data_IF_142028358208
#
_entry.id   IF_142028358208
#
_cell.length_a   1.000
_cell.length_b   1.000
_cell.length_c   1.000
_cell.angle_alpha   90.00
_cell.angle_beta   90.00
_cell.angle_gamma   90.00
#
_symmetry.space_group_name_H-M   'P 1'
#
loop_
_entity.id
_entity.type
_entity.pdbx_description
1 polymer ?
#
# COMPACT_ATOMS: atom_id res chain seq x y z
N UNK A 1 34.85 -23.97 -13.41
CA UNK A 1 33.42 -23.66 -13.52
C UNK A 1 33.15 -22.23 -12.40
N UNK A 2 33.02 -21.55 -12.98
CA UNK A 2 32.59 -20.25 -12.12
C UNK A 2 31.16 -21.02 -11.91
N UNK A 3 30.67 -20.76 -11.04
CA UNK A 3 29.16 -20.53 -10.08
C UNK A 3 28.91 -18.97 -10.25
N UNK A 4 28.11 -18.87 -11.13
CA UNK A 4 27.10 -17.56 -11.47
C UNK A 4 26.23 -17.09 -9.90
N UNK A 5 27.08 -16.25 -9.57
CA UNK A 5 25.71 -15.84 -7.92
C UNK A 5 24.84 -15.15 -8.63
N UNK A 6 23.79 -16.69 -9.27
CA UNK A 6 22.49 -16.13 -9.53
C UNK A 6 21.83 -15.13 -8.55
N UNK A 7 21.68 -14.33 -8.20
CA UNK A 7 20.94 -13.32 -7.39
C UNK A 7 20.12 -13.79 -6.21
N UNK A 8 21.26 -13.57 -5.15
CA UNK A 8 20.80 -13.58 -3.29
C UNK A 8 19.94 -11.91 -3.59
N UNK A 9 19.45 -11.41 -4.63
CA UNK A 9 17.87 -10.14 -4.35
C UNK A 9 16.97 -10.41 -4.87
N UNK A 10 16.41 -11.30 -5.09
CA UNK A 10 15.35 -11.13 -5.19
C UNK A 10 14.18 -11.41 -3.77
N UNK A 11 15.07 -11.54 -2.68
CA UNK A 11 14.31 -11.25 -1.82
C UNK A 11 14.07 -9.75 -0.98
N UNK A 12 15.15 -8.91 -1.74
CA UNK A 12 14.72 -7.44 -1.91
C UNK A 12 13.79 -6.53 -2.52
N UNK A 13 13.37 -7.17 -3.34
CA UNK A 13 12.36 -6.72 -4.29
C UNK A 13 11.24 -6.42 -4.02
N UNK A 14 11.17 -7.26 -3.01
CA UNK A 14 9.27 -7.89 -3.10
C UNK A 14 9.05 -7.32 -1.40
N UNK A 15 8.20 -5.80 -1.37
CA UNK A 15 7.81 -5.31 -0.07
C UNK A 15 6.43 -5.62 0.26
N UNK A 16 5.61 -5.73 1.24
CA UNK A 16 4.57 -5.95 1.83
C UNK A 16 4.53 -4.17 2.81
N UNK A 17 3.34 -3.45 2.09
CA UNK A 17 3.44 -2.12 2.88
C UNK A 17 2.41 -1.89 3.12
N UNK A 18 1.74 -1.94 4.57
CA UNK A 18 0.55 -1.31 5.42
C UNK A 18 -0.09 0.01 5.22
N UNK A 19 -1.15 0.51 4.57
CA UNK A 19 -1.45 1.62 4.38
C UNK A 19 -2.53 2.03 5.55
N UNK A 20 -2.38 2.66 6.12
CA UNK A 20 -3.78 2.92 7.41
C UNK A 20 -4.28 4.34 6.53
N UNK A 21 -5.71 4.26 6.30
CA UNK A 21 -6.84 4.58 5.53
C UNK A 21 -7.66 5.33 6.52
N UNK A 22 -7.34 6.44 7.28
CA UNK A 22 -8.29 7.18 8.15
C UNK A 22 -9.44 7.54 7.21
N UNK A 23 -10.76 7.52 7.98
CA UNK A 23 -11.73 8.37 7.78
C UNK A 23 -12.32 9.08 8.41
N UNK A 24 -12.52 9.65 9.49
CA UNK A 24 -12.45 10.30 10.43
C UNK A 24 -10.99 10.33 11.50
N UNK A 25 -10.83 11.71 11.44
CA UNK A 25 -9.70 11.71 13.12
C UNK A 25 -10.06 11.98 14.15
N UNK A 26 -11.20 12.64 14.30
CA UNK A 26 -11.76 13.06 15.39
C UNK A 26 -12.69 11.60 16.28
N UNK A 27 -13.38 10.52 15.14
CA UNK A 27 -13.78 9.07 15.40
C UNK A 27 -12.83 8.26 15.43
N UNK A 28 -11.22 8.55 15.41
CA UNK A 28 -10.26 7.64 15.23
C UNK A 28 -10.90 6.03 14.33
N UNK A 29 -11.47 6.54 13.36
CA UNK A 29 -12.10 5.59 12.36
C UNK A 29 -11.04 5.16 11.19
N UNK A 30 -10.29 3.60 11.72
CA UNK A 30 -9.21 3.64 10.46
C UNK A 30 -9.16 2.12 10.40
N UNK A 31 -8.69 1.86 9.07
CA UNK A 31 -8.54 0.69 8.39
C UNK A 31 -6.99 0.75 7.77
N UNK A 32 -6.76 -0.84 8.18
CA UNK A 32 -5.48 -0.60 7.05
C UNK A 32 -5.52 -1.83 6.04
N UNK A 33 -4.97 -1.18 4.79
CA UNK A 33 -4.32 -1.86 3.10
C UNK A 33 -3.56 -2.23 3.54
N UNK A 34 -3.58 -3.72 3.16
CA UNK A 34 -1.96 -4.47 3.53
C UNK A 34 -1.77 -4.59 1.94
N UNK A 35 -1.18 -3.78 1.16
CA UNK A 35 -0.58 -4.22 -0.27
C UNK A 35 0.63 -5.19 -0.03
N UNK A 36 0.60 -6.27 -0.90
CA UNK A 36 1.74 -7.20 -0.99
C UNK A 36 2.29 -6.77 -2.24
N UNK A 37 3.18 -7.68 -2.21
CA UNK A 37 3.89 -8.05 -3.78
C UNK A 37 4.47 -6.64 -4.58
N UNK A 38 4.76 -5.50 -4.05
CA UNK A 38 4.81 -4.17 -4.29
C UNK A 38 6.64 -4.08 -4.90
N UNK A 39 6.79 -4.13 -6.10
CA UNK A 39 8.56 -3.87 -6.05
C UNK A 39 9.04 -2.61 -6.25
N UNK A 40 9.68 -2.24 -5.12
CA UNK A 40 10.15 -0.69 -4.64
C UNK A 40 11.33 -0.47 -5.42
N UNK A 41 10.96 -0.66 -6.57
CA UNK A 41 12.77 -0.51 -7.59
C UNK A 41 11.74 -0.03 -8.66
N UNK A 42 10.30 -0.52 -9.25
CA UNK A 42 9.89 0.02 -10.42
C UNK A 42 8.29 0.98 -10.03
N UNK A 43 8.02 0.59 -8.59
CA UNK A 43 6.76 1.68 -8.56
C UNK A 43 6.92 2.92 -8.00
N UNK A 44 6.55 4.31 -8.19
CA UNK A 44 6.08 4.97 -7.67
C UNK A 44 5.40 5.55 -6.24
N UNK A 45 5.70 6.22 -5.22
CA UNK A 45 4.78 6.97 -4.68
C UNK A 45 3.15 7.30 -4.96
N UNK A 46 3.11 7.74 -6.20
CA UNK A 46 1.82 8.19 -7.13
C UNK A 46 1.23 7.28 -7.48
N UNK A 47 1.72 6.22 -8.39
CA UNK A 47 0.87 4.76 -8.60
C UNK A 47 0.89 3.89 -7.29
N UNK A 48 1.67 3.32 -6.42
CA UNK A 48 1.36 3.41 -5.20
C UNK A 48 0.05 4.10 -4.29
N UNK A 49 -0.06 5.20 -4.64
CA UNK A 49 -1.66 5.88 -3.91
C UNK A 49 -2.66 5.34 -4.89
N UNK A 50 -2.35 5.61 -5.83
CA UNK A 50 -3.70 5.29 -6.69
C UNK A 50 -3.83 4.07 -6.94
N UNK A 51 -3.04 2.85 -6.70
CA UNK A 51 -3.44 1.87 -6.39
C UNK A 51 -4.15 1.44 -5.35
N UNK A 52 -3.82 2.18 -4.21
CA UNK A 52 -4.65 2.04 -3.13
C UNK A 52 -5.88 2.65 -2.44
N UNK A 53 -6.11 3.47 -3.22
CA UNK A 53 -7.23 4.42 -3.60
C UNK A 53 -8.49 3.51 -4.18
N UNK A 54 -7.78 2.92 -5.20
CA UNK A 54 -8.44 1.81 -6.42
C UNK A 54 -9.02 0.72 -5.52
N UNK A 55 -8.06 0.16 -4.87
CA UNK A 55 -7.84 -0.84 -3.89
C UNK A 55 -9.51 -0.59 -2.95
N UNK A 56 -9.40 0.51 -2.30
CA UNK A 56 -10.18 0.86 -1.20
C UNK A 56 -11.49 1.26 -2.17
N UNK A 57 -11.80 1.57 -3.04
CA UNK A 57 -12.46 2.00 -4.11
C UNK A 57 -13.65 0.71 -4.76
N UNK A 58 -12.69 -0.75 -4.49
CA UNK A 58 -13.06 -1.86 -5.58
C UNK A 58 -13.63 -3.05 -4.71
N UNK A 59 -12.26 -3.03 -3.24
CA UNK A 59 -12.88 -4.36 -2.83
C UNK A 59 -13.64 -4.31 -1.47
N UNK A 60 -14.66 -5.29 -1.34
CA UNK A 60 -15.92 -5.04 -0.72
C UNK A 60 -15.72 -5.15 0.75
N UNK A 61 -14.45 -5.16 1.17
CA UNK A 61 -14.22 -4.96 2.69
C UNK A 61 -14.32 -3.01 3.37
N UNK A 62 -13.95 -2.56 1.63
CA UNK A 62 -14.11 -1.27 1.90
C UNK A 62 -15.35 -0.05 1.70
N UNK A 63 -16.33 -0.97 1.13
CA UNK A 63 -17.97 -0.20 1.47
C UNK A 63 -18.16 1.52 2.30
N UNK A 64 -17.92 0.84 3.75
CA UNK A 64 -18.03 2.37 4.51
C UNK A 64 -16.95 3.13 4.29
N UNK A 65 -15.92 3.19 3.20
CA UNK A 65 -15.17 4.08 3.24
C UNK A 65 -15.20 4.31 1.30
N UNK A 66 -15.47 3.54 0.80
CA UNK A 66 -15.98 4.25 -1.00
C UNK A 66 -16.70 5.74 -1.23
N UNK A 67 -17.65 6.07 -0.02
CA UNK A 67 -18.64 6.79 -0.20
C UNK A 67 -17.79 8.19 0.64
N UNK A 68 -16.28 8.02 0.95
CA UNK A 68 -15.89 9.03 1.49
C UNK A 68 -14.77 9.90 0.20
N UNK A 69 -14.64 11.03 0.57
CA UNK A 69 -13.93 12.00 -0.24
C UNK A 69 -12.58 11.46 0.40
N UNK A 70 -12.04 10.61 -0.09
CA UNK A 70 -10.47 10.49 0.46
C UNK A 70 -9.30 11.53 -0.22
N UNK A 71 -8.89 12.71 0.60
CA UNK A 71 -8.74 13.64 -0.30
C UNK A 71 -7.10 13.10 -0.33
N UNK A 72 -6.37 13.68 -1.63
CA UNK A 72 -4.50 13.13 -1.68
C UNK A 72 -3.86 13.57 -0.39
N UNK A 73 -4.54 13.48 0.64
CA UNK A 73 -3.56 14.19 2.23
C UNK A 73 -4.20 12.80 3.14
N UNK A 74 -5.08 11.95 3.34
CA UNK A 74 -5.47 11.12 4.40
C UNK A 74 -5.01 9.94 4.66
N UNK A 75 -3.72 9.73 3.48
CA UNK A 75 -2.96 8.43 4.20
C UNK A 75 -1.85 8.90 5.19
N UNK A 76 -2.19 7.91 5.86
CA UNK A 76 -0.61 7.69 7.12
C UNK A 76 0.28 6.53 6.57
N UNK A 77 0.94 6.32 5.90
CA UNK A 77 2.14 5.58 5.40
C UNK A 77 2.27 5.44 6.71
N UNK A 78 2.36 4.07 7.60
CA UNK A 78 3.21 3.28 8.46
C UNK A 78 4.13 2.22 7.86
N UNK A 79 5.30 2.57 7.31
CA UNK A 79 6.26 1.80 6.81
C UNK A 79 6.25 0.58 8.15
N UNK A 80 6.04 -0.44 8.00
CA UNK A 80 6.66 -1.53 8.91
C UNK A 80 7.90 -1.97 7.82
N UNK A 81 8.80 -2.03 8.96
CA UNK A 81 10.18 -2.99 8.68
C UNK A 81 9.79 -4.53 9.00
#
# INVERSE_FOLDING_TARGET
MYSTPSDQNDSLKTATITVRVIKSFPYRTCKNLVVRGLDLTAITIGEFKARAVNDVKTLPGWKPYQNVELGNDEFSLFLSH
#
